data_IF_355642668258
#
_entry.id   IF_355642668258
#
_cell.length_a   1.000
_cell.length_b   1.000
_cell.length_c   1.000
_cell.angle_alpha   90.00
_cell.angle_beta   90.00
_cell.angle_gamma   90.00
#
_symmetry.space_group_name_H-M   'P 1'
#
loop_
_entity.id
_entity.type
_entity.pdbx_description
1 polymer ?
#
# COMPACT_ATOMS: atom_id res chain seq x y z
N UNK A 1 26.23 10.70 4.32
CA UNK A 1 24.89 10.08 4.86
C UNK A 1 25.29 8.60 5.18
N UNK A 2 24.44 8.30 6.44
CA UNK A 2 24.20 6.90 6.89
C UNK A 2 23.28 6.76 7.18
N UNK A 3 22.92 5.96 5.74
CA UNK A 3 20.89 5.58 6.38
C UNK A 3 21.18 4.39 6.99
N UNK A 4 19.97 4.12 7.99
CA UNK A 4 19.95 3.01 8.41
C UNK A 4 18.45 2.62 8.87
N UNK A 5 18.53 1.32 8.80
CA UNK A 5 17.28 0.44 8.75
C UNK A 5 16.44 0.47 10.21
N UNK A 6 14.97 0.66 10.38
CA UNK A 6 14.62 0.77 12.16
C UNK A 6 13.56 0.55 11.32
N UNK A 7 13.12 -0.30 13.03
CA UNK A 7 10.71 -0.38 12.84
C UNK A 7 10.51 1.23 12.62
N UNK A 8 8.94 0.73 12.38
CA UNK A 8 7.92 1.58 12.16
C UNK A 8 7.55 1.94 13.52
N UNK A 9 7.47 3.86 13.79
CA UNK A 9 7.36 3.92 15.30
C UNK A 9 6.33 4.80 14.90
N UNK A 10 4.98 5.25 15.50
CA UNK A 10 4.41 6.34 16.55
C UNK A 10 3.45 6.60 14.65
N UNK A 11 3.19 8.18 14.39
CA UNK A 11 2.11 8.52 14.02
C UNK A 11 3.07 9.47 12.81
N UNK A 12 4.26 10.13 13.31
CA UNK A 12 5.30 10.20 11.79
C UNK A 12 5.70 9.55 10.88
N UNK A 13 6.13 8.23 11.54
CA UNK A 13 6.21 7.45 10.25
C UNK A 13 5.57 6.97 9.58
N UNK A 14 4.51 6.76 10.00
CA UNK A 14 2.62 6.54 9.68
C UNK A 14 2.36 7.49 8.54
N UNK A 15 2.31 8.94 8.63
CA UNK A 15 2.41 9.97 7.77
C UNK A 15 3.71 9.90 6.50
N UNK A 16 5.30 9.52 7.12
CA UNK A 16 5.83 9.59 5.95
C UNK A 16 5.75 8.40 5.08
N UNK A 17 5.06 7.48 5.45
CA UNK A 17 4.82 5.91 4.95
C UNK A 17 3.85 6.64 3.97
N UNK A 18 2.57 7.19 4.12
CA UNK A 18 1.57 7.58 3.29
C UNK A 18 2.18 8.92 2.57
N UNK A 19 3.18 9.31 2.60
CA UNK A 19 3.61 10.53 1.99
C UNK A 19 4.34 9.85 0.78
N UNK A 20 5.36 8.77 1.23
CA UNK A 20 6.27 8.77 -0.56
C UNK A 20 5.54 7.32 -0.80
N UNK A 21 3.99 6.56 -0.42
CA UNK A 21 3.20 5.62 -0.98
C UNK A 21 2.89 6.53 -2.17
N UNK A 22 1.79 7.80 -1.48
CA UNK A 22 1.46 8.42 -2.71
C UNK A 22 2.45 9.24 -3.74
N UNK A 23 3.60 9.34 -3.55
CA UNK A 23 4.73 9.88 -4.11
C UNK A 23 5.11 8.72 -5.37
N UNK A 24 4.87 7.53 -5.27
CA UNK A 24 5.30 6.50 -5.47
C UNK A 24 4.07 5.23 -6.49
N UNK A 25 2.95 5.86 -6.11
CA UNK A 25 1.93 4.95 -6.49
C UNK A 25 1.71 4.63 -7.86
N UNK A 26 1.68 5.82 -8.67
CA UNK A 26 2.16 5.35 -10.16
C UNK A 26 3.90 4.98 -10.74
N UNK A 27 4.00 3.74 -10.57
CA UNK A 27 4.79 3.04 -10.82
C UNK A 27 6.16 4.17 -10.55
N UNK A 28 6.55 4.30 -9.38
CA UNK A 28 7.50 5.32 -8.80
C UNK A 28 7.17 6.41 -8.86
N UNK A 29 6.20 7.14 -9.85
CA UNK A 29 5.93 8.55 -9.64
C UNK A 29 4.60 8.82 -9.19
N UNK A 30 4.62 10.37 -8.80
CA UNK A 30 3.28 10.85 -7.91
C UNK A 30 2.04 10.74 -8.76
N UNK A 31 1.23 10.78 -8.66
CA UNK A 31 -0.40 11.13 -10.01
C UNK A 31 -0.43 12.77 -9.71
N UNK A 32 -0.62 13.13 -10.87
CA UNK A 32 -0.66 14.67 -10.92
C UNK A 32 -1.80 14.91 -10.17
N UNK A 33 -3.09 14.58 -10.36
CA UNK A 33 -4.17 15.11 -9.40
C UNK A 33 -4.50 13.39 -8.45
N UNK A 34 -4.89 13.90 -7.26
CA UNK A 34 -5.24 12.71 -6.56
C UNK A 34 -6.36 12.13 -7.15
N UNK A 35 -6.63 10.58 -7.35
CA UNK A 35 -7.61 10.42 -7.90
C UNK A 35 -8.92 10.52 -6.77
N UNK A 36 -10.50 10.40 -7.52
CA UNK A 36 -11.41 10.08 -6.30
C UNK A 36 -11.37 8.75 -5.40
N UNK A 37 -11.44 8.88 -4.59
CA UNK A 37 -10.70 7.69 -3.24
C UNK A 37 -9.71 7.05 -3.03
N UNK A 38 -9.06 8.09 -3.91
CA UNK A 38 -7.37 7.62 -3.20
C UNK A 38 -7.35 7.42 -1.60
N UNK A 39 -7.74 8.28 -1.13
CA UNK A 39 -7.61 7.67 0.69
C UNK A 39 -8.19 6.64 0.92
N UNK A 40 -9.42 6.00 0.05
CA UNK A 40 -10.04 4.56 0.66
C UNK A 40 -9.01 3.41 0.44
N UNK A 41 -8.47 3.66 -1.12
CA UNK A 41 -7.33 2.92 -1.32
C UNK A 41 -6.32 2.67 -0.68
N UNK A 42 -5.46 3.72 -0.61
CA UNK A 42 -4.32 4.01 0.45
C UNK A 42 -4.73 3.11 1.72
N UNK A 43 -5.71 3.45 2.50
CA UNK A 43 -6.18 2.82 3.65
C UNK A 43 -6.08 1.01 3.44
N UNK A 44 -6.75 0.59 2.12
CA UNK A 44 -6.89 -0.89 1.78
C UNK A 44 -5.38 -1.39 1.56
N UNK A 45 -4.35 -0.34 1.39
CA UNK A 45 -2.99 -1.03 0.76
C UNK A 45 -1.84 -0.83 2.21
N UNK A 46 -2.57 0.14 3.18
CA UNK A 46 -1.43 0.96 4.37
C UNK A 46 -1.52 0.09 5.74
N UNK A 47 -3.18 0.05 5.43
CA UNK A 47 -3.84 0.38 7.34
C UNK A 47 -3.27 -0.99 7.49
N UNK A 48 -3.25 -2.23 7.32
CA UNK A 48 -2.83 -3.53 8.03
C UNK A 48 -1.24 -3.14 8.44
N UNK A 49 -0.62 -2.98 7.91
CA UNK A 49 1.34 -2.45 7.83
C UNK A 49 1.15 -1.89 8.88
N UNK A 50 0.70 -0.57 8.86
CA UNK A 50 0.87 0.56 9.97
C UNK A 50 -0.30 -0.25 11.43
N UNK A 51 -1.35 -1.04 11.46
CA UNK A 51 -1.37 -1.45 12.22
C UNK A 51 -1.36 -2.45 12.75
N UNK A 52 -2.01 -3.60 12.36
CA UNK A 52 -1.43 -5.28 13.02
C UNK A 52 0.17 -5.63 12.56
N UNK A 53 0.08 -5.58 10.83
CA UNK A 53 1.20 -5.92 10.54
C UNK A 53 2.50 -4.90 10.62
N UNK A 54 2.11 -3.74 11.95
CA UNK A 54 3.79 -3.09 11.96
C UNK A 54 4.72 -3.55 12.64
N UNK A 55 4.85 -4.39 13.18
CA UNK A 55 6.15 -5.52 13.90
C UNK A 55 6.85 -5.50 12.63
N UNK A 56 6.54 -6.06 11.69
CA UNK A 56 7.57 -6.72 10.47
C UNK A 56 7.62 -5.64 9.90
N UNK A 57 6.81 -4.27 9.63
CA UNK A 57 7.35 -3.44 8.61
C UNK A 57 9.12 -2.44 9.49
N UNK A 58 9.49 -2.19 8.27
CA UNK A 58 10.90 -1.19 8.20
C UNK A 58 10.93 0.01 7.66
N UNK A 59 12.06 0.90 8.04
CA UNK A 59 12.07 2.04 7.22
C UNK A 59 13.60 2.07 6.93
N UNK A 60 13.64 2.62 6.14
CA UNK A 60 15.09 3.71 5.60
C UNK A 60 15.17 4.92 6.05
N UNK A 61 16.13 5.34 7.06
CA UNK A 61 16.36 6.59 7.19
C UNK A 61 17.61 7.33 7.24
N UNK A 62 18.00 8.22 7.35
CA UNK A 62 19.16 9.20 7.26
C UNK A 62 18.49 10.37 8.64
N UNK A 63 18.79 9.69 9.54
CA UNK A 63 18.50 10.48 10.92
C UNK A 63 16.83 10.47 10.82
N UNK A 64 16.26 12.09 10.72
CA UNK A 64 14.55 11.96 11.19
C UNK A 64 14.23 11.92 9.46
N UNK A 65 15.21 11.85 8.49
CA UNK A 65 14.12 12.00 6.96
C UNK A 65 13.83 10.12 6.78
N UNK A 66 12.89 10.06 6.38
CA UNK A 66 11.98 8.87 5.78
C UNK A 66 12.54 8.92 4.53
N UNK A 67 13.39 7.51 3.69
CA UNK A 67 13.66 7.44 2.82
C UNK A 67 13.18 6.57 1.67
N UNK A 68 12.22 5.68 2.59
CA UNK A 68 11.76 4.66 2.38
C UNK A 68 11.21 3.55 2.99
N UNK A 69 10.79 2.48 2.79
CA UNK A 69 9.83 1.18 3.49
C UNK A 69 9.47 0.17 3.31
N UNK A 70 9.26 -1.03 3.90
CA UNK A 70 9.20 -2.01 3.56
C UNK A 70 8.39 -2.60 4.50
N UNK A 71 7.28 -3.27 3.91
CA UNK A 71 5.67 -3.66 4.46
C UNK A 71 5.82 -5.30 4.15
N UNK A 72 6.01 -5.87 5.18
CA UNK A 72 6.16 -7.66 4.89
C UNK A 72 4.93 -7.88 5.97
N UNK A 73 4.27 -8.77 4.99
CA UNK A 73 3.22 -9.58 5.88
C UNK A 73 3.54 -11.10 6.17
N UNK A 74 3.62 -11.44 7.28
CA UNK A 74 3.96 -12.57 7.83
C UNK A 74 2.62 -13.70 7.90
N UNK A 75 2.18 -13.16 8.77
CA UNK A 75 0.56 -13.50 9.33
C UNK A 75 -0.45 -13.73 7.84
N UNK A 76 -0.44 -14.43 6.82
CA UNK A 76 -1.47 -14.07 5.55
C UNK A 76 -2.86 -14.50 6.12
N UNK A 77 -3.02 -15.40 6.63
CA UNK A 77 -4.21 -15.37 6.83
C UNK A 77 -5.04 -14.56 7.82
N UNK A 78 -4.30 -13.75 8.59
CA UNK A 78 -5.22 -12.70 9.70
C UNK A 78 -5.17 -11.44 8.20
N UNK A 79 -4.15 -11.62 7.38
CA UNK A 79 -4.34 -10.27 6.21
C UNK A 79 -5.69 -10.88 5.69
N UNK A 80 -5.95 -11.94 5.33
CA UNK A 80 -6.69 -12.09 4.11
C UNK A 80 -8.33 -12.08 5.38
N UNK A 81 -8.45 -12.69 6.37
CA UNK A 81 -9.54 -12.20 7.15
C UNK A 81 -9.59 -10.36 7.57
N UNK A 82 -8.70 -9.71 7.25
CA UNK A 82 -8.78 -8.50 7.76
C UNK A 82 -9.48 -7.79 6.27
N UNK A 83 -8.54 -8.19 5.47
CA UNK A 83 -8.39 -7.49 3.62
C UNK A 83 -10.15 -8.04 3.31
N UNK A 84 -10.50 -8.87 3.64
CA UNK A 84 -11.82 -9.51 2.94
C UNK A 84 -13.16 -8.32 3.43
N UNK A 85 -12.78 -7.75 4.87
CA UNK A 85 -13.53 -6.76 5.64
C UNK A 85 -13.56 -5.77 4.97
N UNK A 86 -12.28 -5.35 4.29
CA UNK A 86 -12.16 -3.58 3.81
C UNK A 86 -12.07 -3.58 2.66
N UNK A 87 -11.78 -4.79 1.89
CA UNK A 87 -12.33 -4.56 0.46
C UNK A 87 -13.86 -4.75 -0.51
N UNK A 88 -14.23 -5.12 0.52
CA UNK A 88 -16.22 -4.57 0.13
C UNK A 88 -16.68 -3.32 0.08
N UNK A 89 -15.97 -3.06 1.13
CA UNK A 89 -16.27 -1.20 1.79
C UNK A 89 -15.12 -0.01 0.26
N UNK A 90 -14.41 -0.67 0.44
CA UNK A 90 -13.45 0.14 -0.53
C UNK A 90 -13.72 -0.08 -2.31
N UNK A 91 -14.29 -1.46 -2.49
CA UNK A 91 -14.96 -1.80 -3.89
C UNK A 91 -16.36 -0.52 -3.87
N UNK A 92 -17.12 -0.19 -2.92
CA UNK A 92 -18.55 0.47 -3.53
C UNK A 92 -17.57 1.91 -3.36
N UNK A 93 -16.10 2.54 -3.09
CA UNK A 93 -15.96 3.61 -3.47
C UNK A 93 -15.20 3.66 -5.20
N UNK A 94 -14.15 2.90 -5.41
CA UNK A 94 -13.43 2.69 -6.28
C UNK A 94 -14.17 2.15 -7.34
N UNK A 95 -15.33 1.07 -7.67
CA UNK A 95 -15.75 0.89 -8.95
C UNK A 95 -16.33 1.91 -9.61
N UNK A 96 -16.89 2.82 -9.00
CA UNK A 96 -17.74 4.02 -9.21
C UNK A 96 -16.59 5.09 -9.65
N UNK A 97 -15.23 4.91 -9.17
CA UNK A 97 -14.67 5.96 -10.11
C UNK A 97 -13.61 5.48 -10.74
N UNK A 98 -14.22 4.32 -11.03
CA UNK A 98 -13.40 4.04 -12.67
C UNK A 98 -13.71 4.51 -13.73
N UNK A 99 -15.56 4.87 -13.66
CA UNK A 99 -15.73 5.30 -14.73
C UNK A 99 -15.35 6.89 -15.20
N UNK A 100 -15.12 7.69 -14.13
CA UNK A 100 -14.25 8.73 -14.19
C UNK A 100 -12.55 9.24 -14.71
N UNK A 101 -12.17 7.90 -14.12
CA UNK A 101 -10.46 7.70 -13.50
C UNK A 101 -9.45 7.10 -14.26
N UNK A 102 -9.13 6.95 -15.07
CA UNK A 102 -8.12 6.08 -15.98
C UNK A 102 -7.41 5.56 -14.87
N UNK A 103 -7.07 6.19 -14.03
CA UNK A 103 -5.75 5.34 -12.79
C UNK A 103 -6.79 4.02 -12.48
N UNK A 104 -8.10 4.33 -11.90
CA UNK A 104 -9.12 3.31 -11.55
C UNK A 104 -9.01 2.21 -12.49
N UNK A 105 -9.51 2.01 -13.47
CA UNK A 105 -9.61 1.49 -15.11
C UNK A 105 -8.63 0.64 -15.01
N UNK A 106 -7.32 1.19 -15.17
CA UNK A 106 -5.87 0.53 -15.09
C UNK A 106 -5.70 -0.70 -13.83
N UNK A 107 -6.02 -0.05 -13.05
CA UNK A 107 -6.07 -0.92 -11.46
C UNK A 107 -6.87 -2.16 -11.62
N UNK A 108 -8.36 -1.41 -11.95
CA UNK A 108 -8.78 -2.76 -11.35
C UNK A 108 -8.58 -4.41 -12.85
N UNK A 109 -7.88 -3.19 -13.91
CA UNK A 109 -7.62 -4.14 -14.98
C UNK A 109 -5.94 -5.39 -14.53
N UNK A 110 -5.40 -4.55 -14.01
CA UNK A 110 -4.24 -4.87 -12.85
C UNK A 110 -4.75 -6.20 -12.16
N UNK A 111 -5.98 -5.74 -11.30
CA UNK A 111 -6.20 -6.57 -9.86
C UNK A 111 -7.39 -7.82 -11.09
N UNK A 112 -7.58 -7.88 -12.42
CA UNK A 112 -8.22 -9.05 -13.08
C UNK A 112 -7.25 -9.67 -13.37
N UNK A 113 -5.70 -9.27 -14.13
CA UNK A 113 -4.52 -9.79 -14.38
C UNK A 113 -4.43 -10.70 -13.49
N UNK A 114 -3.77 -9.84 -12.55
CA UNK A 114 -3.27 -10.76 -10.97
C UNK A 114 -4.70 -12.08 -10.59
N UNK A 115 -5.35 -11.58 -10.78
CA UNK A 115 -6.43 -13.20 -10.26
C UNK A 115 -6.18 -13.77 -11.06
N UNK A 116 -5.62 -13.84 -12.68
CA UNK A 116 -5.70 -15.22 -13.25
C UNK A 116 -3.83 -15.62 -13.25
N UNK A 117 -3.36 -15.17 -12.32
CA UNK A 117 -1.96 -15.37 -12.51
C UNK A 117 -1.65 -16.56 -11.32
N UNK A 118 -0.88 -17.04 -11.22
CA UNK A 118 -0.27 -18.28 -10.26
C UNK A 118 0.11 -17.39 -9.16
N UNK A 119 -0.18 -17.73 -7.46
CA UNK A 119 0.12 -17.44 -6.52
C UNK A 119 1.62 -17.92 -6.51
N UNK A 120 2.76 -17.16 -6.09
CA UNK A 120 3.97 -17.96 -5.54
C UNK A 120 3.84 -17.72 -4.29
N UNK A 121 3.76 -18.55 -3.63
CA UNK A 121 3.88 -19.23 -1.76
C UNK A 121 3.36 -18.03 -1.06
N UNK A 122 3.05 -18.67 -0.03
CA UNK A 122 2.57 -17.96 1.32
C UNK A 122 2.50 -16.73 2.15
N UNK A 123 3.78 -15.67 1.12
CA UNK A 123 4.29 -14.67 1.70
C UNK A 123 4.08 -13.78 0.40
N UNK A 124 3.83 -12.44 1.09
CA UNK A 124 3.43 -10.97 0.09
C UNK A 124 4.03 -10.32 0.40
N UNK A 125 5.07 -9.72 -0.03
CA UNK A 125 5.94 -7.90 -0.11
C UNK A 125 5.07 -6.91 -0.65
N UNK A 126 4.54 -6.08 -0.04
CA UNK A 126 4.01 -4.67 -0.43
C UNK A 126 5.69 -4.32 -1.08
N UNK A 127 5.83 -4.23 -2.60
CA UNK A 127 6.71 -3.63 -2.91
C UNK A 127 6.14 -2.10 -3.59
N UNK A 128 6.62 -1.08 -3.16
CA UNK A 128 6.07 0.16 -3.65
C UNK A 128 6.92 0.99 -5.45
N UNK A 129 7.72 -0.68 -6.18
CA UNK A 129 8.68 -0.59 -6.72
C UNK A 129 8.47 -1.90 -7.99
N UNK A 130 7.50 -1.31 -8.84
CA UNK A 130 7.82 -1.61 -10.02
C UNK A 130 7.67 -0.45 -11.08
#
# INVERSE_FOLDING_TARGET
MTAEVRRLEGDRDDAAVRHIFRSTIALGRPLGAPPPALRTYEGLCLDWYLGAGRADARLLADGERVLGYALVCTDEDAYHRWSRRRALRAALRVVPAATTSRFWRLRLRDAATLRSSPRPVGAHAHSPWV
#
